data_IF_247565492736
#
_entry.id   IF_247565492736
#
_cell.length_a   1.000
_cell.length_b   1.000
_cell.length_c   1.000
_cell.angle_alpha   90.00
_cell.angle_beta   90.00
_cell.angle_gamma   90.00
#
_symmetry.space_group_name_H-M   'P 1'
#
loop_
_entity.id
_entity.type
_entity.pdbx_description
1 polymer ?
#
# COMPACT_ATOMS: atom_id res chain seq x y z
N UNK A 1 -2.66 10.07 -16.89
CA UNK A 1 -1.27 10.21 -17.54
C UNK A 1 0.40 10.62 -16.96
N UNK A 2 0.07 11.39 -16.53
CA UNK A 2 1.33 12.08 -15.40
C UNK A 2 2.14 11.49 -14.98
N UNK A 3 1.58 10.70 -13.60
CA UNK A 3 1.37 10.27 -12.45
C UNK A 3 2.17 8.40 -12.95
N UNK A 4 1.14 7.89 -14.04
CA UNK A 4 1.59 6.23 -14.18
C UNK A 4 2.09 6.24 -15.56
N UNK A 5 1.73 7.05 -16.20
CA UNK A 5 2.35 6.74 -17.58
C UNK A 5 3.74 6.70 -17.99
N UNK A 6 4.92 6.91 -17.00
CA UNK A 6 5.66 6.75 -17.50
C UNK A 6 6.54 5.33 -17.11
N UNK A 7 5.53 5.10 -15.99
CA UNK A 7 5.72 3.29 -15.61
C UNK A 7 5.32 2.41 -16.81
N UNK A 8 4.48 2.88 -17.25
CA UNK A 8 3.83 1.86 -18.32
C UNK A 8 4.33 2.30 -19.91
N UNK A 9 5.92 2.61 -19.82
CA UNK A 9 6.52 3.27 -21.18
C UNK A 9 6.12 4.27 -22.15
N UNK A 10 5.31 5.26 -21.34
CA UNK A 10 5.31 6.39 -22.23
C UNK A 10 5.97 7.68 -22.17
N UNK A 11 6.71 8.04 -23.51
CA UNK A 11 7.67 8.58 -23.42
C UNK A 11 7.13 10.29 -23.01
N UNK A 12 7.98 11.12 -23.03
CA UNK A 12 7.85 12.75 -22.47
C UNK A 12 6.98 13.30 -23.57
N UNK A 13 7.38 12.50 -24.90
CA UNK A 13 7.15 13.46 -25.71
C UNK A 13 5.43 12.85 -26.31
N UNK A 14 4.65 11.74 -26.15
CA UNK A 14 3.69 11.24 -25.95
C UNK A 14 2.97 11.76 -24.84
N UNK A 15 2.99 12.04 -23.51
CA UNK A 15 2.31 12.16 -23.05
C UNK A 15 1.23 13.37 -22.98
N UNK A 16 1.56 14.71 -24.05
CA UNK A 16 0.68 15.47 -24.01
C UNK A 16 -0.29 14.94 -25.03
N UNK A 17 -0.49 13.86 -26.17
CA UNK A 17 -1.34 13.46 -26.73
C UNK A 17 -1.87 12.88 -26.16
N UNK A 18 -1.61 12.00 -25.41
CA UNK A 18 -2.32 10.52 -24.98
C UNK A 18 -2.87 11.55 -23.35
N UNK A 19 -2.42 12.57 -22.90
CA UNK A 19 -3.49 13.24 -21.88
C UNK A 19 -4.62 13.82 -22.51
N UNK A 20 -4.67 14.36 -24.17
CA UNK A 20 -5.57 15.04 -24.65
C UNK A 20 -6.53 13.83 -24.77
N UNK A 21 -6.47 12.58 -25.49
CA UNK A 21 -6.71 11.67 -25.86
C UNK A 21 -7.93 11.10 -24.12
N UNK A 22 -7.29 11.29 -23.34
CA UNK A 22 -8.10 11.42 -21.72
C UNK A 22 -8.93 12.01 -21.48
N UNK A 23 -8.62 13.24 -21.91
CA UNK A 23 -9.78 14.92 -21.95
C UNK A 23 -10.79 14.03 -22.82
N UNK A 24 -10.90 13.94 -24.09
CA UNK A 24 -11.81 13.49 -25.21
C UNK A 24 -12.63 12.05 -24.71
N UNK A 25 -12.26 11.40 -23.96
CA UNK A 25 -12.39 9.74 -23.10
C UNK A 25 -13.60 10.44 -22.18
N UNK A 26 -13.12 11.16 -21.39
CA UNK A 26 -14.24 11.76 -19.96
C UNK A 26 -15.75 12.43 -20.98
N UNK A 27 -15.09 13.24 -21.80
CA UNK A 27 -16.32 14.18 -22.50
C UNK A 27 -17.18 12.97 -23.05
N UNK A 28 -16.48 11.97 -23.98
CA UNK A 28 -17.25 10.76 -24.32
C UNK A 28 -17.94 10.33 -23.52
N UNK A 29 -17.67 9.92 -22.41
CA UNK A 29 -18.64 8.86 -20.85
C UNK A 29 -20.01 10.00 -20.71
N UNK A 30 -19.36 11.31 -20.79
CA UNK A 30 -20.55 12.27 -20.18
C UNK A 30 -21.79 12.64 -21.11
N UNK A 31 -21.08 12.46 -22.34
CA UNK A 31 -22.68 12.79 -23.59
C UNK A 31 -23.02 11.48 -23.33
N UNK A 32 -22.69 9.86 -23.66
CA UNK A 32 -22.95 8.85 -23.54
C UNK A 32 -24.25 8.49 -22.29
N UNK A 33 -23.42 8.52 -21.32
CA UNK A 33 -23.88 7.80 -20.04
C UNK A 33 -24.45 9.27 -18.99
N UNK A 34 -24.69 10.17 -19.46
CA UNK A 34 -25.28 11.58 -18.66
C UNK A 34 -23.73 11.94 -17.63
N UNK A 35 -22.79 10.91 -16.97
CA UNK A 35 -21.90 11.58 -15.87
C UNK A 35 -20.59 11.85 -15.95
N UNK A 36 -20.77 13.06 -15.43
CA UNK A 36 -19.22 13.69 -15.41
C UNK A 36 -18.43 12.90 -14.14
N UNK A 37 -17.47 12.42 -14.80
CA UNK A 37 -16.10 12.09 -14.32
C UNK A 37 -14.87 12.49 -14.36
N UNK A 38 -14.53 13.47 -14.37
CA UNK A 38 -13.85 14.66 -14.30
C UNK A 38 -13.32 14.64 -12.95
N UNK A 39 -14.41 14.76 -12.25
CA UNK A 39 -13.48 15.22 -10.72
C UNK A 39 -13.81 13.72 -9.48
N UNK A 40 -14.05 12.70 -10.24
CA UNK A 40 -14.02 11.28 -9.43
C UNK A 40 -12.53 11.33 -8.84
N UNK A 41 -12.34 11.13 -7.50
CA UNK A 41 -11.53 10.73 -7.19
C UNK A 41 -11.04 8.98 -7.49
N UNK A 42 -9.77 8.92 -7.85
CA UNK A 42 -9.58 7.79 -8.44
C UNK A 42 -10.08 7.25 -9.87
N UNK A 43 -10.83 8.21 -10.27
CA UNK A 43 -11.44 7.68 -11.87
C UNK A 43 -10.11 7.68 -13.11
N UNK A 44 -8.77 7.93 -12.37
CA UNK A 44 -8.02 7.44 -13.58
C UNK A 44 -7.15 6.16 -13.24
N UNK A 45 -7.89 5.76 -12.40
CA UNK A 45 -7.16 4.07 -12.02
C UNK A 45 -7.25 3.61 -13.35
N UNK A 46 -6.47 2.10 -13.39
CA UNK A 46 -6.05 1.30 -14.54
C UNK A 46 -6.36 2.10 -16.02
N UNK A 47 -6.07 3.53 -15.92
CA UNK A 47 -5.73 4.37 -17.56
C UNK A 47 -7.04 4.71 -17.56
N UNK A 48 -8.05 5.35 -16.58
CA UNK A 48 -9.50 5.71 -16.87
C UNK A 48 -10.81 4.96 -17.11
N UNK A 49 -10.15 3.51 -16.76
CA UNK A 49 -11.15 2.35 -16.88
C UNK A 49 -12.21 2.45 -15.65
N UNK A 50 -11.48 2.79 -14.39
CA UNK A 50 -12.22 3.11 -13.34
C UNK A 50 -13.44 4.30 -13.30
N UNK A 51 -12.90 5.38 -13.81
CA UNK A 51 -14.22 6.35 -14.21
C UNK A 51 -15.25 5.71 -15.68
N UNK A 52 -14.95 4.69 -16.93
CA UNK A 52 -15.73 4.32 -17.49
C UNK A 52 -16.55 3.22 -16.81
N UNK A 53 -16.27 2.47 -15.78
CA UNK A 53 -17.01 1.82 -15.02
C UNK A 53 -17.85 2.51 -13.96
N UNK A 54 -17.39 3.53 -13.53
CA UNK A 54 -18.96 4.15 -12.67
C UNK A 54 -19.64 4.53 -14.01
N UNK A 55 -19.43 5.40 -14.86
CA UNK A 55 -20.37 6.12 -15.42
C UNK A 55 -21.37 4.91 -16.12
N UNK A 56 -20.59 4.38 -16.69
CA UNK A 56 -21.90 2.74 -17.50
C UNK A 56 -22.36 1.61 -16.80
N UNK A 57 -21.75 1.24 -15.38
CA UNK A 57 -21.88 0.20 -15.27
C UNK A 57 -22.89 0.55 -13.43
N UNK A 58 -22.86 1.57 -13.51
CA UNK A 58 -22.92 2.56 -11.79
C UNK A 58 -22.10 1.80 -10.54
N UNK A 59 -20.64 1.39 -10.62
CA UNK A 59 -19.64 1.13 -9.74
C UNK A 59 -19.30 2.05 -9.22
N UNK A 60 -18.96 1.61 -8.30
CA UNK A 60 -18.18 2.57 -6.75
C UNK A 60 -17.01 2.38 -6.93
N UNK A 61 -15.43 3.14 -6.76
CA UNK A 61 -14.93 3.33 -6.09
C UNK A 61 -14.17 3.31 -4.92
N UNK A 62 -13.78 2.28 -4.25
CA UNK A 62 -13.58 2.09 -3.13
C UNK A 62 -11.85 1.76 -2.37
N UNK A 63 -11.33 1.76 -1.88
CA UNK A 63 -10.23 1.96 -1.16
C UNK A 63 -10.34 0.23 -1.22
N UNK A 64 -9.53 0.15 -2.08
CA UNK A 64 -8.92 -1.90 -2.07
C UNK A 64 -8.30 -2.53 -0.79
N UNK A 65 -7.61 -1.70 -0.21
CA UNK A 65 -7.07 -2.17 1.25
C UNK A 65 -8.22 -2.21 2.11
N UNK A 66 -9.21 -1.14 2.31
CA UNK A 66 -10.85 -1.62 3.34
C UNK A 66 -11.14 -2.40 3.18
N UNK A 67 -11.71 -2.58 1.69
CA UNK A 67 -12.26 -3.40 0.66
C UNK A 67 -11.67 -4.72 1.30
N UNK A 68 -10.87 -5.27 1.23
CA UNK A 68 -9.90 -6.92 1.67
C UNK A 68 -10.12 -6.69 3.03
N UNK A 69 -9.78 -5.57 3.86
CA UNK A 69 -9.78 -5.58 5.30
C UNK A 69 -11.07 -6.11 5.64
N UNK A 70 -12.43 -5.68 5.28
CA UNK A 70 -13.93 -6.08 5.92
C UNK A 70 -14.13 -7.33 5.35
N UNK A 71 -13.69 -7.66 3.57
CA UNK A 71 -13.07 -9.17 3.41
C UNK A 71 -12.89 -10.36 3.97
N UNK A 72 -12.18 -9.51 4.86
CA UNK A 72 -10.70 -10.96 5.67
C UNK A 72 -11.23 -10.90 7.16
N UNK A 73 -12.49 -9.87 7.68
CA UNK A 73 -12.43 -9.53 9.02
C UNK A 73 -10.92 -9.17 9.66
N UNK A 74 -10.50 -7.75 9.18
CA UNK A 74 -8.97 -8.08 9.80
C UNK A 74 -8.92 -7.06 11.13
N UNK A 75 -9.66 -6.47 11.20
CA UNK A 75 -10.29 -5.38 12.64
C UNK A 75 -10.52 -6.27 13.58
N UNK A 76 -11.26 -7.30 13.70
CA UNK A 76 -11.68 -8.19 14.50
C UNK A 76 -10.15 -9.27 14.85
N UNK A 77 -9.81 -9.60 13.69
CA UNK A 77 -8.73 -10.55 14.13
C UNK A 77 -7.57 -9.52 14.50
N UNK A 78 -7.08 -8.07 14.03
CA UNK A 78 -6.28 -7.19 14.87
C UNK A 78 -6.37 -7.47 16.54
N UNK A 79 -8.21 -7.21 16.58
CA UNK A 79 -8.26 -6.84 18.24
C UNK A 79 -7.90 -8.02 19.19
N UNK A 80 -8.20 -9.45 18.28
CA UNK A 80 -8.16 -10.67 19.04
C UNK A 80 -5.69 -10.48 19.20
N UNK A 81 -5.41 -10.22 18.26
CA UNK A 81 -3.70 -10.59 18.48
C UNK A 81 -3.33 -9.70 19.53
N UNK A 82 -2.12 -11.07 19.95
CA UNK A 82 -1.01 -9.64 20.97
C UNK A 82 -0.36 -8.74 20.30
N UNK A 83 -0.07 -9.85 18.29
CA UNK A 83 1.10 -8.44 17.93
C UNK A 83 0.77 -8.57 16.42
N UNK A 84 0.65 -7.70 15.66
CA UNK A 84 0.65 -7.41 14.52
C UNK A 84 1.74 -7.20 13.82
N UNK A 85 1.67 -8.03 12.48
CA UNK A 85 3.11 -8.37 11.75
C UNK A 85 2.08 -7.95 9.87
N UNK A 86 2.87 -6.91 9.49
CA UNK A 86 2.63 -6.38 8.16
C UNK A 86 3.68 -6.31 7.31
N UNK A 87 3.96 -6.35 5.96
CA UNK A 87 5.05 -5.71 4.96
C UNK A 87 5.14 -5.69 3.21
N UNK A 88 6.09 -5.27 3.15
CA UNK A 88 6.07 -4.46 1.96
C UNK A 88 7.39 -4.33 0.97
N UNK A 89 7.26 -4.03 -0.59
CA UNK A 89 8.55 -4.02 -0.56
C UNK A 89 9.42 -2.82 -0.55
N UNK A 90 8.88 -1.59 -0.13
CA UNK A 90 9.42 -0.49 0.16
C UNK A 90 8.46 0.15 1.21
N UNK A 91 9.08 0.39 2.47
CA UNK A 91 8.19 1.50 3.62
C UNK A 91 8.77 2.65 3.45
N UNK A 92 7.87 3.31 2.73
CA UNK A 92 8.32 4.59 2.32
C UNK A 92 7.08 5.92 2.36
N UNK A 93 7.07 6.96 1.86
CA UNK A 93 5.73 7.80 1.90
C UNK A 93 4.46 7.01 1.39
N UNK A 94 4.72 6.27 0.48
CA UNK A 94 3.65 5.58 -0.12
C UNK A 94 2.72 4.77 -0.16
N UNK A 95 3.44 4.33 1.52
CA UNK A 95 2.46 3.24 3.08
C UNK A 95 1.45 3.28 3.07
N UNK A 96 0.95 4.75 3.33
CA UNK A 96 0.31 5.45 3.99
C UNK A 96 -0.81 5.83 2.73
N UNK A 97 -0.30 6.17 1.63
CA UNK A 97 -1.15 6.41 0.36
C UNK A 97 -2.17 5.46 -0.20
N UNK A 98 -3.35 4.58 0.87
CA UNK A 98 -3.94 3.69 0.92
C UNK A 98 -3.61 2.42 0.23
N UNK A 99 -2.16 1.87 0.45
CA UNK A 99 -1.54 0.20 0.45
C UNK A 99 -1.91 -0.45 2.13
N UNK A 100 -1.93 -1.80 1.21
CA UNK A 100 -2.41 -2.87 2.90
C UNK A 100 -1.59 -2.59 4.01
N UNK A 101 -0.30 -2.08 3.85
CA UNK A 101 0.61 -1.76 5.03
C UNK A 101 0.76 -0.58 6.07
N UNK A 102 0.24 0.54 5.24
CA UNK A 102 -0.63 1.50 5.59
C UNK A 102 -1.87 1.72 7.21
N UNK A 103 -2.91 0.96 5.81
CA UNK A 103 -4.12 0.33 7.04
C UNK A 103 -3.69 -0.73 7.42
N UNK A 104 -3.07 -1.52 7.77
CA UNK A 104 -2.67 -2.50 8.81
C UNK A 104 -2.32 -1.74 10.26
N UNK A 105 -1.38 -1.12 10.22
CA UNK A 105 -0.87 -0.18 10.96
C UNK A 105 -1.44 0.23 11.59
N UNK A 106 -2.34 1.78 10.77
CA UNK A 106 -3.54 2.57 11.10
C UNK A 106 -4.61 1.73 12.35
N UNK A 107 -4.96 0.43 12.05
CA UNK A 107 -6.44 -0.55 12.10
C UNK A 107 -5.12 -0.88 13.57
N UNK A 108 -4.15 -1.36 13.77
CA UNK A 108 -3.25 -1.82 14.67
C UNK A 108 -3.34 -0.75 16.01
N UNK A 109 -3.00 0.68 15.66
CA UNK A 109 -2.57 1.75 16.37
C UNK A 109 -4.17 1.95 16.79
N UNK A 110 -5.26 2.09 16.23
CA UNK A 110 -6.40 2.57 16.46
C UNK A 110 -6.56 1.20 17.65
N UNK A 111 -6.76 0.39 17.92
CA UNK A 111 -6.87 -0.96 18.76
C UNK A 111 -5.84 -0.95 19.47
N UNK A 112 -4.78 -0.28 19.69
CA UNK A 112 -3.74 -0.54 20.53
C UNK A 112 -2.90 -1.44 20.83
N UNK A 113 -2.80 -2.61 19.61
CA UNK A 113 -1.92 -3.50 19.38
C UNK A 113 -0.60 -2.91 18.78
N UNK A 114 0.65 -3.65 19.56
CA UNK A 114 1.86 -3.56 19.27
C UNK A 114 1.88 -3.95 17.28
N UNK A 115 2.01 -3.17 16.55
CA UNK A 115 2.58 -3.56 15.05
C UNK A 115 4.16 -3.74 14.38
N UNK A 116 4.29 -4.44 13.93
CA UNK A 116 5.54 -4.58 13.44
C UNK A 116 6.01 -4.76 11.85
N UNK A 117 7.11 -3.78 11.24
CA UNK A 117 6.95 -4.22 9.71
C UNK A 117 8.02 -5.18 9.22
N UNK A 118 7.62 -5.90 8.37
CA UNK A 118 9.02 -6.58 7.39
C UNK A 118 8.90 -5.75 6.26
N UNK A 119 10.09 -4.93 6.12
CA UNK A 119 10.23 -4.83 4.70
C UNK A 119 11.09 -5.24 3.59
N UNK A 120 11.11 -5.03 2.16
CA UNK A 120 12.12 -4.85 1.27
C UNK A 120 13.67 -4.13 1.61
N UNK A 121 13.30 -2.71 1.72
CA UNK A 121 14.02 -1.79 1.82
C UNK A 121 13.10 -0.95 3.23
N UNK A 122 13.87 0.09 3.70
CA UNK A 122 12.94 1.20 4.46
C UNK A 122 13.52 2.22 4.17
N UNK A 123 13.02 3.89 3.59
CA UNK A 123 13.66 5.01 3.26
C UNK A 123 13.49 5.88 4.89
N UNK A 124 12.26 5.50 5.54
CA UNK A 124 12.23 5.85 6.82
C UNK A 124 13.03 5.68 8.01
N UNK A 125 13.72 6.70 9.01
CA UNK A 125 14.90 7.07 9.89
C UNK A 125 13.33 5.96 11.20
N UNK A 126 14.13 5.63 12.30
CA UNK A 126 13.31 4.78 13.09
C UNK A 126 12.79 6.35 13.57
N UNK A 127 13.07 7.28 13.89
CA UNK A 127 12.17 8.26 14.70
C UNK A 127 10.69 8.30 13.90
N UNK A 128 10.28 8.05 12.62
CA UNK A 128 9.94 8.86 11.69
C UNK A 128 8.45 7.41 11.99
N UNK A 129 9.07 6.24 11.81
CA UNK A 129 8.02 5.18 11.71
C UNK A 129 7.13 4.72 13.53
N UNK A 130 8.67 5.09 14.75
CA UNK A 130 7.86 5.06 15.98
C UNK A 130 6.77 6.03 16.19
N UNK A 131 7.28 7.43 15.35
CA UNK A 131 5.77 8.69 15.34
C UNK A 131 4.81 7.97 15.06
N UNK A 132 4.69 7.18 14.02
CA UNK A 132 3.53 6.87 13.27
C UNK A 132 2.57 4.77 14.10
N UNK A 133 3.12 4.84 15.06
CA UNK A 133 3.19 3.76 15.79
C UNK A 133 3.22 2.75 15.68
N UNK A 134 4.15 2.34 15.03
CA UNK A 134 4.87 1.41 14.53
C UNK A 134 5.97 0.83 15.61
N UNK A 135 6.19 -0.12 15.97
CA UNK A 135 6.98 -1.32 17.24
C UNK A 135 7.96 -1.41 16.86
N UNK A 136 8.59 -1.88 16.09
CA UNK A 136 9.78 -1.86 15.13
C UNK A 136 9.77 -2.69 13.60
N UNK A 137 10.60 -2.19 12.87
CA UNK A 137 11.00 -2.75 11.61
C UNK A 137 12.22 -3.30 11.26
N UNK A 138 12.26 -4.37 10.45
CA UNK A 138 13.70 -4.83 10.08
C UNK A 138 13.44 -5.04 8.36
N UNK A 139 13.96 -4.57 7.77
CA UNK A 139 14.71 -5.06 6.53
C UNK A 139 15.48 -6.11 5.63
N UNK A 140 14.99 -6.57 4.64
CA UNK A 140 15.49 -8.03 4.18
C UNK A 140 16.99 -7.35 3.53
N UNK A 141 16.90 -5.92 2.67
CA UNK A 141 18.06 -5.66 2.68
C UNK A 141 19.68 -5.22 3.70
N UNK A 142 18.79 -4.90 4.95
CA UNK A 142 19.84 -4.92 5.74
C UNK A 142 20.44 -6.32 6.43
N UNK A 143 19.63 -7.37 6.52
CA UNK A 143 20.22 -8.85 6.61
C UNK A 143 20.47 -9.13 5.28
N UNK A 144 20.51 -9.07 4.14
CA UNK A 144 21.42 -9.44 3.05
C UNK A 144 22.97 -8.28 2.90
N UNK A 145 22.30 -7.34 3.54
CA UNK A 145 24.12 -6.50 3.35
C UNK A 145 23.78 -5.71 1.90
N UNK A 146 22.87 -5.85 0.92
CA UNK A 146 22.24 -4.81 0.24
C UNK A 146 20.49 -4.91 -0.41
N UNK A 147 20.17 -4.59 -1.04
CA UNK A 147 19.14 -4.69 -1.74
C UNK A 147 18.79 -5.74 -2.95
N UNK A 148 19.94 -5.71 -3.63
CA UNK A 148 20.46 -6.76 -4.69
C UNK A 148 20.47 -8.19 -3.94
N UNK A 149 21.16 -8.12 -3.01
CA UNK A 149 21.38 -9.70 -2.51
C UNK A 149 20.00 -10.25 -1.67
N UNK A 150 19.34 -9.56 -1.44
CA UNK A 150 17.72 -9.42 -0.78
C UNK A 150 16.78 -10.06 -2.13
N UNK A 151 16.58 -9.35 -3.01
CA UNK A 151 16.43 -10.08 -4.44
C UNK A 151 16.63 -11.05 -4.76
N UNK A 152 17.58 -11.47 -4.74
CA UNK A 152 18.11 -12.91 -5.42
C UNK A 152 18.45 -13.97 -4.66
N UNK A 153 17.80 -14.26 -2.95
CA UNK A 153 17.09 -14.85 -2.25
C UNK A 153 16.32 -15.00 -1.18
N UNK A 154 14.98 -13.94 -1.56
CA UNK A 154 14.22 -13.01 -1.15
C UNK A 154 13.33 -14.15 -0.07
N UNK A 155 12.72 -15.75 -0.43
CA UNK A 155 12.56 -16.27 0.93
C UNK A 155 13.86 -16.52 2.39
N UNK A 156 14.86 -16.43 1.57
CA UNK A 156 15.67 -16.63 2.81
C UNK A 156 16.26 -15.63 3.74
N UNK A 157 16.00 -14.40 2.93
CA UNK A 157 16.09 -13.36 3.79
C UNK A 157 14.57 -12.54 4.55
N UNK A 158 13.62 -12.80 3.86
CA UNK A 158 12.62 -12.67 4.47
C UNK A 158 12.46 -13.39 5.54
N UNK A 159 12.81 -15.29 5.61
CA UNK A 159 12.94 -15.77 7.05
C UNK A 159 13.74 -15.28 8.32
N UNK A 160 15.08 -14.66 7.38
CA UNK A 160 15.99 -14.07 8.39
C UNK A 160 15.38 -13.14 8.99
N UNK A 161 15.12 -11.94 8.22
CA UNK A 161 14.43 -10.78 9.07
C UNK A 161 13.21 -11.37 9.91
N UNK A 162 12.17 -12.04 9.47
CA UNK A 162 11.14 -12.10 10.41
C UNK A 162 11.62 -12.67 11.46
N UNK A 163 12.67 -13.41 11.65
CA UNK A 163 13.26 -13.93 12.76
C UNK A 163 13.85 -13.15 13.58
N UNK A 164 14.87 -12.62 13.12
CA UNK A 164 15.23 -10.90 13.77
C UNK A 164 14.03 -10.61 14.75
N UNK A 165 12.83 -9.78 13.83
CA UNK A 165 11.69 -9.11 14.30
C UNK A 165 10.94 -9.90 15.17
N UNK A 166 10.81 -10.86 15.20
CA UNK A 166 10.14 -11.99 16.05
C UNK A 166 10.96 -11.70 17.75
N UNK A 167 12.38 -11.60 17.90
CA UNK A 167 13.24 -11.55 19.04
C UNK A 167 12.89 -10.59 19.87
N UNK A 168 11.94 -9.30 18.95
CA UNK A 168 11.78 -8.09 19.03
C UNK A 168 9.97 -8.07 20.05
N UNK A 169 9.71 -9.09 20.22
CA UNK A 169 7.91 -9.50 20.45
C UNK A 169 8.21 -9.73 21.94
N UNK A 170 9.19 -9.49 22.53
CA UNK A 170 9.42 -9.81 24.00
C UNK A 170 8.66 -8.38 24.94
N UNK A 171 8.80 -7.28 24.90
CA UNK A 171 8.36 -5.97 25.01
C UNK A 171 6.54 -6.11 25.00
N UNK A 172 6.41 -6.52 23.43
CA UNK A 172 4.68 -6.56 23.68
C UNK A 172 4.21 -7.61 23.71
N UNK A 173 4.51 -8.82 24.37
CA UNK A 173 3.40 -9.70 24.70
C UNK A 173 3.60 -9.90 26.54
N UNK A 174 3.44 -9.21 26.73
CA UNK A 174 4.05 -8.89 28.66
C UNK A 174 4.90 -10.60 28.73
N UNK A 175 4.95 -10.34 30.30
CA UNK A 175 6.16 -11.38 31.22
C UNK A 175 4.72 -12.27 30.81
N UNK A 176 5.09 -13.65 30.78
CA UNK A 176 4.34 -15.24 30.62
C UNK A 176 4.53 -15.65 32.09
N UNK A 177 3.45 -15.09 32.91
CA UNK A 177 3.39 -15.51 34.29
C UNK A 177 2.99 -16.83 34.01
#
# INVERSE_FOLDING_TARGET
>A
MRVFGPQKGLESRELGRVSAAMCRWTHLLERVFGVDVTQIAGGGAAGGVAAAAHAALGATIESGAEFIADLTSLRERVRAADVVVTGEGAFDEQTFSGKAPGLVISIAHEIGRPVYVVAGVTEWPEAEWRSRGVAGVVTCSDAAGSPELARREPRRWLDTSASRLAQGFGPALGAVD
#
